data_IF_248109291336
#
_entry.id   IF_248109291336
#
_cell.length_a   1.000
_cell.length_b   1.000
_cell.length_c   1.000
_cell.angle_alpha   90.00
_cell.angle_beta   90.00
_cell.angle_gamma   90.00
#
_symmetry.space_group_name_H-M   'P 1'
#
loop_
_entity.id
_entity.type
_entity.pdbx_description
1 polymer ?
#
# COMPACT_ATOMS: atom_id res chain seq x y z
N UNK A 1 -20.90 3.05 -4.67
CA UNK A 1 -20.46 4.41 -4.67
C UNK A 1 -19.74 4.18 -3.48
N UNK A 2 -18.98 5.28 -3.39
CA UNK A 2 -17.68 4.81 -1.99
C UNK A 2 -19.03 5.94 -0.86
N UNK A 3 -18.82 5.25 0.43
CA UNK A 3 -19.85 6.00 1.59
C UNK A 3 -18.36 6.84 2.50
N UNK A 4 -16.71 6.80 2.49
CA UNK A 4 -16.12 7.64 3.44
C UNK A 4 -15.34 7.85 2.28
N UNK A 5 -15.00 8.51 2.50
CA UNK A 5 -13.21 9.13 1.93
C UNK A 5 -12.65 10.27 2.52
N UNK A 6 -11.32 9.15 2.77
CA UNK A 6 -10.54 9.93 3.53
C UNK A 6 -9.23 10.09 3.03
N UNK A 7 -8.21 11.48 3.32
CA UNK A 7 -7.00 11.54 3.12
C UNK A 7 -6.34 11.50 4.17
N UNK A 8 -5.13 10.66 4.05
CA UNK A 8 -4.32 10.73 5.13
C UNK A 8 -2.93 11.07 4.47
N UNK A 9 -2.37 12.16 5.40
CA UNK A 9 -1.25 12.61 4.67
C UNK A 9 0.36 11.93 5.20
N UNK A 10 0.07 10.50 4.66
CA UNK A 10 1.29 9.44 5.29
C UNK A 10 0.99 8.76 3.87
N UNK A 11 2.44 8.30 3.28
CA UNK A 11 2.77 7.62 2.49
C UNK A 11 3.71 7.51 2.02
N UNK A 12 4.36 6.74 0.68
CA UNK A 12 6.02 6.61 0.46
C UNK A 12 6.78 7.51 0.66
N UNK A 13 6.68 8.56 0.48
CA UNK A 13 7.19 9.77 1.12
C UNK A 13 7.57 10.14 2.48
N UNK A 14 6.46 10.04 3.04
CA UNK A 14 6.96 9.67 4.63
C UNK A 14 7.77 8.61 5.32
N UNK A 15 7.41 7.33 4.48
CA UNK A 15 8.28 6.16 4.79
C UNK A 15 10.19 6.80 3.99
N UNK A 16 10.06 7.20 3.45
CA UNK A 16 11.26 7.79 2.66
C UNK A 16 12.11 8.24 3.29
N UNK A 17 11.15 9.85 3.57
CA UNK A 17 11.65 10.57 4.73
C UNK A 17 12.18 10.15 6.29
N UNK A 18 11.43 8.94 6.79
CA UNK A 18 12.03 8.23 7.88
C UNK A 18 13.02 7.81 7.67
N UNK A 19 12.77 6.89 6.50
CA UNK A 19 14.04 6.08 6.24
C UNK A 19 15.81 6.65 6.02
N UNK A 20 15.35 7.89 4.85
CA UNK A 20 16.64 8.85 4.91
C UNK A 20 17.05 9.30 6.56
N UNK A 21 16.41 9.66 7.67
CA UNK A 21 16.63 10.01 8.70
C UNK A 21 17.35 9.36 9.70
N UNK A 22 16.63 7.98 9.26
CA UNK A 22 17.50 7.01 10.40
C UNK A 22 18.40 6.05 9.69
N UNK A 23 18.48 5.84 8.30
CA UNK A 23 19.89 5.46 7.92
C UNK A 23 20.96 5.98 7.82
N UNK A 24 20.46 7.18 7.16
CA UNK A 24 22.06 8.47 6.99
C UNK A 24 21.74 7.90 5.82
N UNK A 25 21.25 7.90 4.98
CA UNK A 25 21.35 7.57 3.49
C UNK A 25 20.65 8.64 2.60
N UNK A 26 20.65 8.58 1.33
CA UNK A 26 20.37 9.31 0.02
C UNK A 26 18.78 9.34 -0.21
N UNK A 27 18.06 9.99 -0.52
CA UNK A 27 16.19 9.25 -0.91
C UNK A 27 16.10 8.10 -1.85
N UNK A 28 17.09 8.66 -3.10
CA UNK A 28 16.99 7.35 -4.24
C UNK A 28 17.69 6.06 -3.33
N UNK A 29 18.32 5.74 -2.90
CA UNK A 29 19.05 4.27 -1.53
C UNK A 29 17.62 4.35 -0.85
N UNK A 30 17.01 5.03 0.04
CA UNK A 30 15.89 5.15 0.88
C UNK A 30 15.05 4.32 0.33
N UNK A 31 14.09 5.00 -1.05
CA UNK A 31 13.21 4.42 -1.50
C UNK A 31 13.78 2.65 -2.20
N UNK A 32 14.78 2.77 -2.71
CA UNK A 32 14.91 1.43 -3.13
C UNK A 32 15.34 0.34 -1.96
N UNK A 33 15.72 0.73 -0.70
CA UNK A 33 15.45 -0.26 0.22
C UNK A 33 13.84 -0.57 0.75
N UNK A 34 13.33 0.38 0.89
CA UNK A 34 11.52 0.14 1.07
C UNK A 34 11.11 -0.60 0.21
N UNK A 35 11.27 -0.21 -1.07
CA UNK A 35 10.58 -0.98 -2.68
C UNK A 35 10.98 -2.32 -2.42
N UNK A 36 12.68 -2.71 -2.30
CA UNK A 36 13.33 -4.19 -2.22
C UNK A 36 12.91 -4.94 -1.02
N UNK A 37 13.08 -4.33 0.27
CA UNK A 37 13.54 -5.11 1.18
C UNK A 37 12.27 -5.01 2.32
N UNK A 38 11.60 -3.77 2.22
CA UNK A 38 9.81 -3.88 2.67
C UNK A 38 9.81 -3.59 3.90
N UNK A 39 9.18 -4.29 4.65
CA UNK A 39 9.00 -5.09 6.35
C UNK A 39 9.77 -6.47 6.50
N UNK A 40 10.19 -6.91 5.53
CA UNK A 40 11.26 -8.12 5.78
C UNK A 40 12.36 -7.86 6.67
N UNK A 41 11.93 -8.71 7.95
CA UNK A 41 12.95 -8.35 9.64
C UNK A 41 14.15 -9.23 9.21
N UNK A 42 14.34 -10.23 8.39
CA UNK A 42 15.62 -10.89 7.96
C UNK A 42 16.65 -10.19 6.86
N UNK A 43 15.61 -9.21 6.34
CA UNK A 43 17.02 -8.15 5.62
C UNK A 43 17.43 -7.05 5.71
N UNK A 44 18.78 -6.91 5.89
CA UNK A 44 19.52 -5.56 6.56
C UNK A 44 19.65 -5.89 8.07
N UNK A 45 19.32 -6.90 8.59
CA UNK A 45 19.25 -7.35 9.99
C UNK A 45 17.94 -6.38 10.58
N UNK A 46 16.79 -6.28 9.53
CA UNK A 46 15.86 -5.85 10.46
C UNK A 46 15.93 -4.01 10.23
N UNK A 47 17.07 -3.53 9.79
CA UNK A 47 17.33 -2.16 9.64
C UNK A 47 16.61 -0.69 9.07
N UNK A 48 15.99 -1.26 7.53
CA UNK A 48 14.98 -0.71 7.17
C UNK A 48 13.71 -0.92 8.01
N UNK A 49 12.96 -1.81 8.36
CA UNK A 49 11.65 -1.58 9.60
C UNK A 49 12.04 -0.72 10.49
N UNK A 50 13.15 -0.98 11.35
CA UNK A 50 13.08 -0.48 12.48
C UNK A 50 13.81 1.31 11.86
N UNK A 51 13.55 1.60 10.86
CA UNK A 51 13.69 2.96 10.60
C UNK A 51 12.42 3.85 9.62
N UNK A 52 11.49 2.79 9.46
CA UNK A 52 10.05 3.27 9.34
C UNK A 52 8.97 2.93 10.37
N UNK A 53 9.48 2.13 11.34
CA UNK A 53 8.49 1.57 11.95
C UNK A 53 7.36 2.38 12.57
N UNK A 54 7.76 3.76 13.51
CA UNK A 54 6.69 4.85 13.90
C UNK A 54 6.18 5.08 12.99
N UNK A 55 6.61 5.80 11.73
CA UNK A 55 5.98 6.01 10.43
C UNK A 55 4.79 4.96 10.36
N UNK A 56 5.27 3.41 10.16
CA UNK A 56 4.03 2.39 9.85
C UNK A 56 3.17 2.35 10.78
N UNK A 57 3.98 2.52 12.42
CA UNK A 57 2.73 2.53 13.27
C UNK A 57 1.73 3.74 13.16
N UNK A 58 2.10 5.05 12.72
CA UNK A 58 0.87 6.01 12.85
C UNK A 58 0.51 5.85 11.48
N UNK A 59 0.72 5.57 10.55
CA UNK A 59 0.27 5.10 9.55
C UNK A 59 -1.31 4.00 9.42
N UNK A 60 -0.74 3.13 9.98
CA UNK A 60 -1.99 1.70 10.63
C UNK A 60 -2.50 2.51 11.81
N UNK A 61 -2.52 3.40 12.54
CA UNK A 61 -3.48 4.25 13.21
C UNK A 61 -4.24 4.88 12.75
N UNK A 62 -3.83 5.24 11.84
CA UNK A 62 -5.06 6.20 11.01
C UNK A 62 -5.73 5.51 10.12
N UNK A 63 -5.87 4.40 9.55
CA UNK A 63 -6.51 3.01 8.95
C UNK A 63 -7.56 2.54 9.94
N UNK A 64 -6.67 2.18 11.45
CA UNK A 64 -7.98 2.29 12.43
C UNK A 64 -8.56 3.51 12.80
N UNK A 65 -8.37 4.40 12.95
CA UNK A 65 -9.21 5.34 13.12
C UNK A 65 -10.72 5.85 11.76
N UNK A 66 -9.91 5.40 10.97
CA UNK A 66 -10.77 5.30 9.58
C UNK A 66 -12.01 4.10 9.54
N UNK A 67 -11.36 3.23 10.21
CA UNK A 67 -12.31 1.82 10.32
C UNK A 67 -13.37 2.16 11.31
N UNK A 68 -12.62 2.37 12.24
CA UNK A 68 -13.77 2.87 13.82
C UNK A 68 -14.85 3.64 12.96
N UNK A 69 -13.97 5.03 12.74
CA UNK A 69 -14.99 5.96 12.14
C UNK A 69 -16.38 5.86 11.11
N UNK A 70 -15.93 4.82 10.51
CA UNK A 70 -16.83 3.78 10.03
C UNK A 70 -17.95 2.85 9.76
N UNK A 71 -17.20 2.38 11.26
CA UNK A 71 -18.07 1.11 11.93
C UNK A 71 -18.97 2.04 12.67
N UNK A 72 -18.92 3.19 13.12
CA UNK A 72 -19.71 4.18 14.03
C UNK A 72 -20.59 4.84 13.17
N UNK A 73 -20.61 5.24 12.47
CA UNK A 73 -21.70 5.21 11.21
C UNK A 73 -22.90 4.89 10.62
N UNK A 74 -22.14 3.37 10.60
CA UNK A 74 -22.50 2.15 9.64
C UNK A 74 -22.71 1.26 10.25
N UNK A 75 -23.26 0.78 11.54
CA UNK A 75 -22.96 -0.31 12.33
C UNK A 75 -23.58 -1.34 12.02
N UNK A 76 -24.45 -1.29 10.47
CA UNK A 76 -25.19 -2.47 9.99
C UNK A 76 -24.02 -3.19 9.00
N UNK A 77 -23.03 -2.56 9.14
CA UNK A 77 -22.24 -2.81 7.33
C UNK A 77 -20.77 -2.73 8.08
N UNK A 78 -20.51 -4.46 7.96
CA UNK A 78 -18.95 -4.67 8.69
C UNK A 78 -17.64 -4.53 7.25
N UNK A 79 -16.67 -3.96 7.70
CA UNK A 79 -15.56 -3.99 6.93
C UNK A 79 -14.97 -5.67 6.68
N UNK A 80 -15.09 -6.39 6.03
CA UNK A 80 -14.70 -7.29 5.52
C UNK A 80 -13.57 -7.51 5.26
N UNK A 81 -12.87 -7.13 4.31
CA UNK A 81 -11.27 -6.41 4.03
C UNK A 81 -10.70 -5.22 3.46
N UNK A 82 -9.21 -5.43 3.22
CA UNK A 82 -8.71 -3.40 2.87
C UNK A 82 -8.33 -4.30 1.23
N UNK A 83 -8.75 -3.08 0.37
CA UNK A 83 -7.59 -3.47 -0.80
C UNK A 83 -6.80 -2.71 -1.13
N UNK A 84 -5.51 -2.88 -1.00
CA UNK A 84 -4.25 -2.37 -1.21
C UNK A 84 -3.69 -1.78 -2.64
N UNK A 85 -3.86 -0.97 -3.39
CA UNK A 85 -3.41 -0.32 -4.36
C UNK A 85 -2.51 0.87 -4.34
N UNK A 86 -1.83 1.10 -5.83
CA UNK A 86 -0.78 1.90 -6.31
C UNK A 86 0.84 1.13 -5.50
N UNK A 87 1.15 2.72 -4.93
CA UNK A 87 3.15 2.12 -4.56
C UNK A 87 3.14 1.15 -3.24
N UNK A 88 1.90 1.06 -2.77
CA UNK A 88 1.92 0.84 -1.10
C UNK A 88 1.97 -0.71 -1.30
N UNK A 89 1.36 -1.12 -2.41
CA UNK A 89 0.73 -2.76 -2.95
C UNK A 89 2.44 -3.33 -3.31
N UNK A 90 3.38 -2.34 -3.83
CA UNK A 90 4.69 -2.52 -4.32
C UNK A 90 5.48 -2.88 -3.03
N UNK A 91 5.44 -2.37 -1.89
CA UNK A 91 6.07 -2.75 -0.75
C UNK A 91 6.08 -4.00 -0.18
N UNK A 92 6.89 -4.92 -0.07
CA UNK A 92 7.22 -6.14 0.69
C UNK A 92 6.45 -6.00 2.03
N UNK A 93 5.65 -7.20 2.25
CA UNK A 93 4.87 -7.47 3.37
C UNK A 93 4.15 -5.96 4.32
N UNK A 94 4.11 -5.28 3.31
CA UNK A 94 2.67 -4.02 4.10
C UNK A 94 1.68 -4.60 4.13
N UNK A 95 1.55 -5.44 3.40
CA UNK A 95 -0.13 -6.18 3.15
C UNK A 95 -0.13 -6.85 4.74
N UNK A 96 0.75 -7.65 4.84
CA UNK A 96 0.47 -8.64 6.29
C UNK A 96 0.70 -7.56 7.75
N UNK A 97 1.36 -6.64 7.93
CA UNK A 97 1.94 -5.14 8.58
C UNK A 97 0.38 -5.07 8.88
N UNK A 98 -0.06 -4.45 8.01
CA UNK A 98 -1.39 -3.70 7.67
C UNK A 98 -2.59 -4.71 8.66
N UNK A 99 -2.70 -5.78 8.21
CA UNK A 99 -3.48 -6.53 8.43
C UNK A 99 -3.66 -7.08 9.67
N UNK A 100 -2.10 -7.67 10.43
CA UNK A 100 -1.85 -7.59 11.64
C UNK A 100 -2.68 -6.26 12.51
N UNK A 101 -1.74 -5.37 12.45
CA UNK A 101 -2.09 -4.11 12.69
C UNK A 101 -3.70 -3.39 13.02
N UNK A 102 -4.39 -4.18 11.93
CA UNK A 102 -6.04 -3.71 11.70
C UNK A 102 -7.22 -4.44 12.50
N UNK A 103 -6.68 -5.63 12.09
CA UNK A 103 -7.36 -7.56 12.27
C UNK A 103 -8.47 -7.43 10.88
N UNK A 104 -8.23 -7.24 9.97
CA UNK A 104 -8.57 -7.00 8.88
C UNK A 104 -7.94 -7.60 7.56
N UNK A 105 -8.57 -8.63 7.11
CA UNK A 105 -8.05 -8.72 5.76
C UNK A 105 -7.07 -8.19 4.71
N UNK A 106 -5.72 -7.84 4.48
CA UNK A 106 -5.38 -6.93 3.28
C UNK A 106 -5.38 -7.81 1.84
N UNK A 107 -5.77 -7.64 1.04
CA UNK A 107 -5.62 -8.62 -0.27
C UNK A 107 -4.86 -6.71 -0.90
N UNK A 108 -3.91 -7.29 -2.12
CA UNK A 108 -3.09 -6.81 -3.22
C UNK A 108 -4.18 -6.67 -4.11
N UNK A 109 -4.03 -5.37 -4.81
CA UNK A 109 -5.10 -5.12 -6.65
C UNK A 109 -4.38 -5.56 -7.04
N UNK A 110 -5.12 -6.40 -8.30
CA UNK A 110 -4.46 -6.60 -9.29
C UNK A 110 -5.41 -5.30 -10.27
N UNK A 111 -4.57 -4.58 -10.86
CA UNK A 111 -5.90 -3.87 -11.56
C UNK A 111 -5.96 -4.47 -13.35
N UNK A 112 -4.78 -5.31 -13.81
CA UNK A 112 -4.56 -5.94 -14.74
C UNK A 112 -5.73 -7.22 -14.93
N UNK A 113 -6.17 -7.71 -14.14
CA UNK A 113 -7.03 -9.00 -13.78
C UNK A 113 -8.09 -9.08 -15.21
N UNK A 114 -8.45 -7.62 -15.95
CA UNK A 114 -9.42 -7.50 -17.00
C UNK A 114 -8.71 -6.89 -18.27
N UNK A 115 -7.78 -6.87 -18.19
CA UNK A 115 -6.73 -6.58 -19.52
C UNK A 115 -5.88 -7.41 -19.96
N UNK A 116 -6.07 -6.99 -21.29
CA UNK A 116 -5.66 -8.71 -22.31
C UNK A 116 -3.92 -7.53 -22.39
N UNK A 117 -2.84 -8.78 -22.02
CA UNK A 117 -1.34 -8.13 -21.89
C UNK A 117 -1.04 -8.87 -22.82
N UNK A 118 -0.16 -8.51 -23.64
CA UNK A 118 0.32 -9.30 -24.69
C UNK A 118 2.04 -10.00 -23.91
N UNK A 119 2.18 -11.53 -23.89
CA UNK A 119 2.88 -11.84 -23.48
C UNK A 119 4.08 -11.09 -23.37
N UNK A 120 4.86 -10.44 -24.74
CA UNK A 120 5.88 -10.00 -24.19
C UNK A 120 5.77 -9.03 -23.38
N UNK A 121 4.99 -7.88 -22.82
CA UNK A 121 5.02 -6.91 -21.82
C UNK A 121 5.02 -7.22 -20.52
N UNK A 122 4.21 -9.09 -20.18
CA UNK A 122 3.97 -9.12 -18.82
C UNK A 122 4.97 -9.04 -18.09
N UNK A 123 6.63 -9.31 -18.00
CA UNK A 123 7.50 -9.30 -17.33
C UNK A 123 7.92 -7.94 -17.18
N UNK A 124 7.78 -6.75 -18.14
CA UNK A 124 8.01 -5.54 -17.53
C UNK A 124 7.16 -5.00 -17.08
N UNK A 125 5.12 -5.43 -17.09
CA UNK A 125 4.68 -4.57 -16.55
C UNK A 125 4.37 -5.04 -15.04
N UNK A 126 4.94 -6.38 -14.48
CA UNK A 126 4.47 -7.55 -13.72
C UNK A 126 5.32 -6.57 -11.90
N UNK A 127 6.10 -6.04 -12.54
CA UNK A 127 7.12 -5.11 -10.81
C UNK A 127 6.00 -3.76 -10.96
N UNK A 128 5.29 -3.42 -11.84
CA UNK A 128 5.05 -1.91 -11.67
C UNK A 128 3.41 -2.19 -11.81
N UNK A 129 3.18 -3.25 -11.72
CA UNK A 129 1.51 -3.45 -12.22
C UNK A 129 0.16 -2.94 -11.23
N UNK A 130 0.59 -2.68 -9.95
CA UNK A 130 -0.07 -2.21 -9.13
C UNK A 130 0.28 -0.77 -9.15
N UNK A 131 1.03 0.27 -10.05
CA UNK A 131 1.10 1.58 -10.00
C UNK A 131 0.10 1.72 -11.10
N UNK A 132 -0.59 1.39 -11.99
CA UNK A 132 -1.46 1.51 -12.95
C UNK A 132 -2.97 1.65 -12.42
N UNK A 133 -3.44 1.25 -11.38
CA UNK A 133 -4.60 1.14 -10.78
C UNK A 133 -5.62 2.29 -11.45
N UNK A 134 -5.14 3.30 -10.97
CA UNK A 134 -5.83 4.53 -11.49
C UNK A 134 -5.85 5.12 -13.00
N UNK A 135 -5.13 4.33 -13.43
CA UNK A 135 -4.70 4.79 -15.38
C UNK A 135 -6.28 3.72 -15.88
N UNK A 136 -5.69 2.75 -15.17
CA UNK A 136 -6.32 1.06 -15.96
C UNK A 136 -7.91 1.62 -15.45
N UNK A 137 -8.39 2.03 -14.17
CA UNK A 137 -9.81 1.84 -13.64
C UNK A 137 -10.36 3.20 -14.57
N UNK A 138 -9.49 4.22 -15.15
CA UNK A 138 -10.01 5.44 -15.71
C UNK A 138 -10.39 5.06 -17.01
N UNK A 139 -9.04 4.09 -17.72
CA UNK A 139 -9.52 3.48 -19.16
C UNK A 139 -10.51 2.94 -19.22
N UNK A 140 -11.16 1.29 -18.30
CA UNK A 140 -12.30 0.73 -18.67
C UNK A 140 -13.48 1.45 -17.82
N UNK A 141 -13.28 2.51 -17.78
CA UNK A 141 -14.57 3.88 -17.47
C UNK A 141 -15.48 3.59 -18.16
N UNK A 142 -15.31 3.73 -19.83
CA UNK A 142 -16.19 3.67 -21.06
C UNK A 142 -16.94 2.82 -21.15
N UNK A 143 -16.24 1.35 -20.47
CA UNK A 143 -16.95 -0.22 -21.22
C UNK A 143 -17.92 -0.44 -19.50
N UNK A 144 -18.31 0.29 -18.80
CA UNK A 144 -19.08 0.19 -17.68
C UNK A 144 -20.65 0.74 -17.84
N UNK A 145 -21.12 0.78 -19.45
CA UNK A 145 -22.61 1.12 -19.80
C UNK A 145 -23.09 -0.07 -19.85
#
# INVERSE_FOLDING_TARGET
>A
MPRLVRTISLGLSSLVRSAVQNLSVQEDQARQFILKFGLAPDRLDGQVVRAIDSTLDNFASEINKSLKFFQTRYESIAVTGILLSGFGASIPQLDSYISNKTNVQVNLANPWQRVQVPASYQQQISPIANEFAVAIGLAQRSNLK
#
